data_IF_467813209817
#
_entry.id   IF_467813209817
#
_cell.length_a   1.000
_cell.length_b   1.000
_cell.length_c   1.000
_cell.angle_alpha   90.00
_cell.angle_beta   90.00
_cell.angle_gamma   90.00
#
_symmetry.space_group_name_H-M   'P 1'
#
loop_
_entity.id
_entity.type
_entity.pdbx_description
1 polymer ?
#
# COMPACT_ATOMS: atom_id res chain seq x y z
N UNK A 1 4.92 10.67 -31.33
CA UNK A 1 6.03 11.46 -30.71
C UNK A 1 7.22 10.10 -30.21
N UNK A 2 8.23 10.60 -30.15
CA UNK A 2 9.39 9.10 -29.72
C UNK A 2 9.27 9.26 -28.31
N UNK A 3 8.83 7.83 -28.00
CA UNK A 3 9.30 7.87 -26.28
C UNK A 3 10.59 8.07 -26.12
N UNK A 4 10.85 8.81 -25.08
CA UNK A 4 12.41 8.14 -24.35
C UNK A 4 12.43 6.91 -24.18
N UNK A 5 13.47 6.66 -24.35
CA UNK A 5 13.41 4.96 -24.97
C UNK A 5 14.73 5.37 -23.45
N UNK A 6 14.58 5.22 -22.16
CA UNK A 6 15.35 4.94 -21.29
C UNK A 6 16.22 3.76 -20.97
N UNK A 7 17.42 4.19 -20.69
CA UNK A 7 18.98 3.54 -20.96
C UNK A 7 18.69 2.52 -19.59
N UNK A 8 17.82 1.40 -20.09
CA UNK A 8 17.77 0.35 -18.41
C UNK A 8 19.32 -0.27 -18.06
N UNK A 9 19.94 -0.29 -18.47
CA UNK A 9 20.45 -1.05 -18.15
C UNK A 9 21.83 -0.30 -17.12
N UNK A 10 21.86 1.08 -17.06
CA UNK A 10 22.11 1.94 -15.33
C UNK A 10 21.42 2.23 -14.59
N UNK A 11 20.17 1.46 -14.92
CA UNK A 11 19.01 1.74 -13.53
C UNK A 11 18.63 0.33 -13.00
N UNK A 12 18.75 0.86 -11.61
CA UNK A 12 18.31 -0.05 -10.56
C UNK A 12 16.60 -0.80 -10.10
N UNK A 13 16.59 -1.49 -9.97
CA UNK A 13 15.20 -1.62 -9.64
C UNK A 13 14.63 -0.55 -8.59
N UNK A 14 13.52 -0.51 -8.18
CA UNK A 14 12.95 0.94 -7.06
C UNK A 14 13.46 -0.28 -5.91
N UNK A 15 14.15 0.68 -5.01
CA UNK A 15 14.72 0.26 -3.55
C UNK A 15 13.61 0.14 -2.12
N UNK A 16 13.86 -0.12 -1.18
CA UNK A 16 12.84 0.07 -0.33
C UNK A 16 12.45 1.53 0.27
N UNK A 17 13.58 2.18 0.22
CA UNK A 17 13.77 3.96 0.06
C UNK A 17 12.60 4.08 -1.04
N UNK A 18 12.88 3.91 -1.72
CA UNK A 18 11.77 4.50 -3.31
C UNK A 18 10.17 4.09 -3.14
N UNK A 19 10.00 2.86 -2.73
CA UNK A 19 8.84 2.27 -1.63
C UNK A 19 8.09 3.13 -1.02
N UNK A 20 9.01 3.70 -0.06
CA UNK A 20 8.85 3.88 1.24
C UNK A 20 8.28 5.97 0.69
N UNK A 21 9.11 6.29 -0.22
CA UNK A 21 8.61 7.51 -0.23
C UNK A 21 7.65 7.89 -1.81
N UNK A 22 7.22 6.52 -2.28
CA UNK A 22 6.18 6.69 -3.05
C UNK A 22 5.03 6.34 -1.85
N UNK A 23 4.96 5.77 -1.17
CA UNK A 23 4.11 5.33 -0.12
C UNK A 23 4.08 6.86 0.78
N UNK A 24 5.03 7.67 1.31
CA UNK A 24 4.43 8.28 2.51
C UNK A 24 4.00 9.58 1.09
N UNK A 25 4.10 9.64 -0.05
CA UNK A 25 3.48 11.38 -1.29
C UNK A 25 1.90 10.44 -1.27
N UNK A 26 1.74 9.26 -1.49
CA UNK A 26 0.72 8.45 -1.46
C UNK A 26 -0.48 8.95 -0.36
N UNK A 27 0.21 8.84 0.86
CA UNK A 27 -0.45 8.81 1.96
C UNK A 27 -0.76 9.93 2.00
N UNK A 28 -0.41 10.81 1.93
CA UNK A 28 -0.87 12.75 1.69
C UNK A 28 -1.42 13.01 0.94
N UNK A 29 -1.64 12.59 0.13
CA UNK A 29 -2.23 12.57 -1.23
C UNK A 29 -4.05 11.95 -1.37
N UNK A 30 -3.80 10.77 -0.21
CA UNK A 30 -4.98 10.44 -0.22
C UNK A 30 -6.18 11.40 -0.22
N UNK A 31 -7.15 11.04 -0.93
CA UNK A 31 -8.71 11.83 -1.13
C UNK A 31 -9.46 11.52 0.61
N UNK A 32 -10.47 12.47 1.12
CA UNK A 32 -11.19 12.52 1.96
C UNK A 32 -12.20 10.86 2.06
N UNK A 33 -12.60 10.28 2.80
CA UNK A 33 -11.62 10.53 3.78
C UNK A 33 -10.69 9.62 4.63
N UNK A 34 -9.42 8.82 3.58
CA UNK A 34 -8.88 8.21 3.85
C UNK A 34 -7.79 9.03 4.20
N UNK A 35 -7.48 10.59 3.95
CA UNK A 35 -6.98 11.20 4.44
C UNK A 35 -6.74 11.75 5.72
N UNK A 36 -7.57 11.78 5.96
CA UNK A 36 -7.88 11.96 8.15
C UNK A 36 -7.61 10.87 8.33
N UNK A 37 -8.17 9.52 8.23
CA UNK A 37 -7.97 8.76 8.54
C UNK A 37 -6.43 8.15 8.69
N UNK A 38 -5.74 8.33 7.69
CA UNK A 38 -4.45 8.25 7.29
C UNK A 38 -3.42 9.10 7.96
N UNK A 39 -3.82 10.08 8.82
CA UNK A 39 -3.00 11.30 9.30
C UNK A 39 -1.96 10.11 10.19
N UNK A 40 -2.63 9.52 11.09
CA UNK A 40 -2.10 8.74 12.16
C UNK A 40 -1.15 7.49 11.98
N UNK A 41 -1.15 7.17 10.81
CA UNK A 41 -0.80 6.04 10.09
C UNK A 41 0.81 5.82 9.96
N UNK A 42 1.83 5.35 9.94
CA UNK A 42 3.01 5.22 10.05
C UNK A 42 3.16 4.07 8.37
N UNK A 43 4.05 4.31 7.71
CA UNK A 43 4.28 2.94 6.53
C UNK A 43 5.37 2.52 6.85
N UNK A 44 5.84 1.35 6.52
CA UNK A 44 7.16 0.76 6.76
C UNK A 44 7.23 -0.42 5.50
N UNK A 45 8.25 -0.36 4.64
CA UNK A 45 8.71 -1.20 3.66
C UNK A 45 9.51 -2.57 3.56
N UNK A 46 8.92 -3.40 3.45
CA UNK A 46 10.16 -4.89 3.87
C UNK A 46 9.98 -5.72 2.40
N UNK A 47 11.08 -6.54 2.61
CA UNK A 47 11.16 -7.05 1.24
C UNK A 47 9.90 -8.35 1.16
N UNK A 48 9.95 -9.31 2.16
CA UNK A 48 8.54 -10.04 1.65
C UNK A 48 7.92 -10.18 3.39
N UNK A 49 6.81 -10.54 3.63
CA UNK A 49 6.17 -10.77 4.74
C UNK A 49 6.94 -11.68 5.79
N UNK A 50 7.09 -12.08 6.91
CA UNK A 50 7.38 -13.16 7.50
C UNK A 50 6.84 -13.92 7.65
N UNK A 51 7.26 -15.58 7.66
CA UNK A 51 7.09 -16.94 7.01
C UNK A 51 5.50 -17.31 8.25
N UNK A 52 5.75 -16.47 8.93
CA UNK A 52 4.14 -16.69 10.26
C UNK A 52 3.45 -16.18 9.60
N UNK A 53 3.42 -14.95 8.98
CA UNK A 53 2.14 -13.67 8.89
C UNK A 53 1.42 -14.69 8.17
N UNK A 54 2.66 -15.37 6.49
CA UNK A 54 1.98 -16.05 5.45
C UNK A 54 0.98 -17.65 5.98
N UNK A 55 1.60 -18.14 6.97
CA UNK A 55 1.25 -19.13 7.37
C UNK A 55 -0.07 -18.94 8.28
N UNK A 56 -0.18 -18.06 9.07
CA UNK A 56 -1.37 -17.36 9.35
C UNK A 56 -2.72 -17.49 8.09
N UNK A 57 -2.09 -16.49 7.15
CA UNK A 57 -2.89 -16.43 5.87
C UNK A 57 -3.46 -17.37 4.91
N UNK A 58 -2.86 -18.70 5.01
CA UNK A 58 -2.77 -19.72 4.24
C UNK A 58 -1.79 -19.63 3.01
N UNK A 59 -1.16 -18.64 2.98
CA UNK A 59 -0.63 -18.41 1.18
C UNK A 59 0.86 -19.29 1.47
N UNK A 60 0.90 -19.73 0.24
CA UNK A 60 1.76 -20.55 0.01
C UNK A 60 3.22 -19.79 -0.33
N UNK A 61 2.87 -18.98 -0.90
CA UNK A 61 3.91 -18.12 -1.84
C UNK A 61 4.14 -16.36 -0.96
N UNK A 62 5.07 -15.89 -0.95
CA UNK A 62 5.33 -14.46 0.20
C UNK A 62 4.67 -13.36 -0.76
N UNK A 63 4.94 -13.90 -2.62
CA UNK A 63 4.28 -13.11 -3.26
C UNK A 63 2.96 -12.82 -3.17
N UNK A 64 2.03 -13.43 -2.79
CA UNK A 64 0.59 -13.30 -2.66
C UNK A 64 0.64 -12.04 -1.95
N UNK A 65 1.63 -11.52 -0.82
CA UNK A 65 1.16 -10.50 -0.12
C UNK A 65 1.71 -9.41 -0.08
N UNK A 66 1.31 -8.38 -0.58
CA UNK A 66 1.81 -6.86 -1.05
C UNK A 66 1.84 -6.14 0.04
N UNK A 67 0.96 -6.32 0.98
CA UNK A 67 0.91 -5.11 2.18
C UNK A 67 0.04 -5.65 2.92
N UNK A 68 -0.07 -5.12 3.66
CA UNK A 68 -0.67 -5.89 5.86
C UNK A 68 -1.02 -4.33 6.51
N UNK A 69 -1.87 -4.54 6.66
CA UNK A 69 -2.39 -3.62 7.83
C UNK A 69 -1.79 -4.16 9.75
N UNK A 70 -1.66 -3.47 10.17
CA UNK A 70 -1.18 -3.78 11.68
C UNK A 70 -1.31 -2.87 12.95
N UNK A 71 -2.06 -2.85 13.68
CA UNK A 71 -2.42 -2.14 14.62
C UNK A 71 -3.22 -2.15 15.56
N UNK A 72 -3.67 -1.43 16.43
CA UNK A 72 -5.00 -1.71 17.37
C UNK A 72 -5.69 -0.59 16.53
N UNK A 73 -6.36 -1.01 15.61
CA UNK A 73 -7.75 -0.43 15.44
C UNK A 73 -8.70 -0.61 16.05
N UNK A 74 -10.12 -0.05 15.57
CA UNK A 74 -11.57 -0.05 16.37
C UNK A 74 -11.54 -1.63 16.44
N UNK A 75 -11.42 -2.76 17.20
CA UNK A 75 -11.75 -3.66 17.40
C UNK A 75 -12.57 -4.13 17.61
N UNK A 76 -13.37 -4.94 17.63
CA UNK A 76 -14.96 -5.75 17.25
C UNK A 76 -15.34 -5.52 18.40
N UNK A 77 -14.65 -5.39 19.53
CA UNK A 77 -14.89 -5.51 20.75
C UNK A 77 -14.52 -4.13 21.77
N UNK A 78 -14.01 -3.17 20.91
CA UNK A 78 -13.80 -2.03 21.14
C UNK A 78 -12.96 -1.60 22.30
N UNK A 79 -12.09 -2.40 22.52
CA UNK A 79 -11.08 -2.21 23.24
C UNK A 79 -10.21 -0.91 23.10
N UNK A 80 -10.04 -0.08 24.26
CA UNK A 80 -8.91 0.59 24.17
C UNK A 80 -7.64 0.50 23.56
N UNK A 81 -6.72 0.47 22.85
CA UNK A 81 -5.66 0.48 23.23
C UNK A 81 -4.72 0.48 24.34
N UNK A 82 -3.76 -0.29 24.61
CA UNK A 82 -3.32 -0.11 26.03
C UNK A 82 -2.11 0.26 25.77
N UNK A 83 -1.52 1.31 26.50
CA UNK A 83 -0.49 1.86 26.72
C UNK A 83 0.76 1.11 26.54
N UNK A 84 1.60 1.37 25.38
CA UNK A 84 2.67 0.86 24.95
C UNK A 84 2.81 -0.02 23.71
N UNK A 85 1.31 -0.11 23.38
CA UNK A 85 1.14 -0.81 21.60
C UNK A 85 1.54 0.04 20.41
N UNK A 86 1.84 -0.35 19.76
CA UNK A 86 2.47 -0.21 18.09
C UNK A 86 1.94 0.88 17.74
N UNK A 87 1.62 1.35 17.42
CA UNK A 87 1.32 2.45 16.16
C UNK A 87 0.67 1.41 14.88
N UNK A 88 -0.69 1.91 15.03
CA UNK A 88 -1.25 1.42 13.44
C UNK A 88 -0.26 1.71 12.50
N UNK A 89 0.24 0.75 11.68
CA UNK A 89 1.22 0.77 10.82
C UNK A 89 0.56 0.11 9.36
N UNK A 90 0.82 0.15 8.05
CA UNK A 90 0.51 -0.50 6.80
C UNK A 90 2.08 -0.82 6.38
N UNK A 91 2.41 -1.96 6.19
CA UNK A 91 3.41 -2.45 5.97
C UNK A 91 3.31 -2.31 4.29
N UNK A 92 3.98 -2.43 3.24
CA UNK A 92 4.02 -2.87 2.29
C UNK A 92 5.83 -3.93 1.86
N UNK A 93 5.24 -4.99 0.98
CA UNK A 93 6.49 -5.56 0.59
C UNK A 93 6.28 -5.85 -0.49
N UNK A 94 7.98 -5.00 -0.71
CA UNK A 94 8.70 -4.74 -1.87
C UNK A 94 8.09 -5.87 -3.10
N UNK A 95 9.38 -6.90 -3.27
CA UNK A 95 9.10 -8.20 -3.85
C UNK A 95 7.87 -8.31 -4.33
N UNK A 96 6.70 -8.08 -3.57
CA UNK A 96 5.16 -8.84 -3.82
C UNK A 96 4.58 -8.21 -4.96
N UNK A 97 5.19 -6.21 -4.13
CA UNK A 97 4.25 -5.17 -5.47
C UNK A 97 5.33 -5.11 -6.37
N UNK A 98 6.40 -5.30 -6.67
CA UNK A 98 7.45 -5.54 -7.98
C UNK A 98 6.98 -6.79 -8.83
N UNK A 99 6.75 -7.74 -8.50
CA UNK A 99 6.30 -8.58 -9.21
C UNK A 99 4.75 -8.64 -9.92
N UNK A 100 3.73 -7.87 -8.70
CA UNK A 100 2.72 -7.41 -9.52
C UNK A 100 2.82 -6.64 -10.55
N UNK A 101 3.55 -6.06 -10.08
CA UNK A 101 3.93 -4.17 -11.23
C UNK A 101 4.31 -4.79 -12.76
N UNK A 102 5.19 -5.78 -12.44
CA UNK A 102 5.63 -6.29 -13.78
C UNK A 102 4.62 -6.84 -14.55
N UNK A 103 3.45 -7.67 -13.66
CA UNK A 103 2.88 -8.89 -14.68
C UNK A 103 1.45 -7.73 -14.81
N UNK A 104 1.64 -6.55 -14.40
CA UNK A 104 0.33 -5.46 -14.95
C UNK A 104 1.10 -4.25 -15.30
N UNK A 105 0.88 -4.74 -17.15
CA UNK A 105 1.70 -3.13 -17.54
C UNK A 105 0.64 -2.29 -17.96
N UNK A 106 -0.10 -2.14 -17.15
CA UNK A 106 -0.83 -0.90 -17.87
C UNK A 106 -1.33 -0.08 -16.26
N UNK A 107 -0.42 -0.54 -15.33
CA UNK A 107 -0.18 0.57 -14.20
C UNK A 107 1.19 1.09 -13.43
N UNK A 108 1.14 2.18 -13.25
CA UNK A 108 2.02 2.87 -12.72
C UNK A 108 2.90 1.82 -11.63
N UNK A 109 4.02 2.14 -11.11
CA UNK A 109 4.29 1.38 -9.67
C UNK A 109 3.80 2.29 -8.74
N UNK A 110 3.33 3.95 -9.05
CA UNK A 110 2.60 4.73 -7.99
C UNK A 110 1.27 4.21 -7.67
N UNK A 111 0.87 3.94 -9.11
CA UNK A 111 -1.00 3.40 -9.05
C UNK A 111 -1.17 2.31 -8.00
N UNK A 112 -0.18 1.11 -8.11
CA UNK A 112 -0.36 -0.10 -7.34
C UNK A 112 0.14 0.27 -6.46
N UNK A 113 1.04 1.19 -5.79
CA UNK A 113 1.25 1.17 -4.17
C UNK A 113 0.23 2.16 -3.35
N UNK A 114 -0.51 3.05 -4.14
CA UNK A 114 -2.09 3.86 -3.88
C UNK A 114 -3.23 2.98 -3.61
N UNK A 115 -3.09 1.59 -4.47
CA UNK A 115 -3.77 0.59 -4.91
C UNK A 115 -3.74 -0.01 -3.68
N UNK A 116 -2.98 -0.38 -3.58
CA UNK A 116 -2.16 -1.59 -1.95
C UNK A 116 -2.79 -0.57 -0.55
N UNK A 117 -2.10 0.81 -0.24
CA UNK A 117 -2.52 1.54 0.88
C UNK A 117 -4.16 1.59 0.89
N UNK A 118 -4.85 2.19 -0.18
CA UNK A 118 -6.15 2.06 -0.27
C UNK A 118 -6.78 0.96 0.60
N UNK A 119 -6.87 -0.29 -0.19
CA UNK A 119 -7.38 -1.84 0.35
C UNK A 119 -6.83 -2.02 1.79
N UNK A 120 -5.45 -1.92 2.36
CA UNK A 120 -5.44 -1.81 3.35
C UNK A 120 -5.96 -1.29 4.26
N UNK A 121 -6.17 0.00 3.93
CA UNK A 121 -6.86 0.89 5.13
C UNK A 121 -8.22 0.42 5.31
N UNK A 122 -8.48 0.45 4.16
CA UNK A 122 -9.86 0.25 3.97
C UNK A 122 -10.76 -0.90 4.44
N UNK A 123 -9.79 -1.88 4.32
CA UNK A 123 -10.29 -3.25 5.06
C UNK A 123 -10.11 -2.85 6.53
N UNK A 124 -9.33 -2.45 6.54
CA UNK A 124 -9.06 -1.47 8.52
C UNK A 124 -9.92 -1.10 8.82
N UNK A 125 -10.49 -0.36 8.27
CA UNK A 125 -11.56 0.88 8.77
C UNK A 125 -13.42 0.60 8.83
N UNK A 126 -13.05 -0.53 7.69
CA UNK A 126 -14.38 -1.24 7.19
C UNK A 126 -15.40 -0.46 6.32
N UNK A 127 -14.13 -0.06 5.05
CA UNK A 127 -14.81 0.21 4.09
C UNK A 127 -15.19 -1.04 2.89
N UNK A 128 -16.47 -0.55 2.33
CA UNK A 128 -16.58 -2.03 1.28
C UNK A 128 -15.99 -1.68 0.15
N UNK A 129 -15.40 -2.69 -0.59
CA UNK A 129 -14.92 -2.34 -2.06
C UNK A 129 -15.90 -1.64 -3.18
N UNK A 130 -16.85 -1.35 -2.76
CA UNK A 130 -17.12 -0.29 -3.80
C UNK A 130 -16.77 0.90 -3.16
N UNK A 131 -16.78 1.04 -2.43
CA UNK A 131 -16.09 2.15 -1.36
C UNK A 131 -14.74 2.82 -2.11
N UNK A 132 -14.15 1.69 -1.58
CA UNK A 132 -12.24 1.55 -2.02
C UNK A 132 -11.91 2.14 -3.27
N UNK A 133 -12.99 1.40 -4.39
CA UNK A 133 -13.33 1.86 -6.16
C UNK A 133 -13.09 3.19 -5.91
N UNK A 134 -14.18 3.64 -5.45
CA UNK A 134 -14.92 4.84 -6.10
C UNK A 134 -13.70 5.86 -5.67
N UNK A 135 -12.91 5.92 -4.47
CA UNK A 135 -11.70 6.75 -3.80
C UNK A 135 -10.82 6.46 -4.71
N UNK A 136 -10.44 5.10 -4.97
CA UNK A 136 -9.45 4.69 -5.66
C UNK A 136 -9.19 5.72 -6.86
N UNK A 137 -10.44 5.51 -7.88
CA UNK A 137 -10.73 6.26 -9.31
C UNK A 137 -10.47 7.72 -9.11
N UNK A 138 -10.84 8.38 -8.20
CA UNK A 138 -10.56 9.86 -7.42
C UNK A 138 -9.31 9.88 -7.55
N UNK A 139 -8.53 9.14 -6.75
CA UNK A 139 -7.33 9.69 -6.79
C UNK A 139 -5.98 9.45 -8.07
N UNK A 140 -6.66 8.29 -8.80
CA UNK A 140 -6.03 8.18 -9.92
C UNK A 140 -6.39 9.40 -10.84
N UNK A 141 -7.96 9.84 -10.92
CA UNK A 141 -8.11 11.07 -11.65
C UNK A 141 -7.31 12.22 -11.26
N UNK A 142 -7.31 12.52 -10.12
CA UNK A 142 -6.16 13.63 -9.94
C UNK A 142 -5.12 13.61 -9.95
N UNK A 143 -4.41 12.25 -10.04
CA UNK A 143 -2.70 11.93 -10.86
C UNK A 143 -2.88 12.30 -12.20
N UNK A 144 -3.93 12.39 -12.72
CA UNK A 144 -3.96 12.28 -14.32
C UNK A 144 -4.51 13.88 -14.92
N UNK A 145 -4.62 14.62 -14.00
CA UNK A 145 -5.21 16.17 -14.62
C UNK A 145 -3.74 16.81 -14.44
N UNK A 146 -2.38 16.18 -14.25
CA UNK A 146 -1.50 17.24 -13.71
C UNK A 146 -0.93 17.33 -15.01
#
# INVERSE_FOLDING_TARGET
MALDKTDWSGLYAPTLDDLEALASAALADLPEPFASLAAEVTCSVAEFAEDEILQGFGMESPFELMGLFSGVGLTEDGAAPQTGQMPNTVYLYRRAILDYWAENDDNTLGEIVTHVLIHELGHHFGFSDEDMEAIEAEANADDNNQ
#
